data_IF_409088040317
#
_entry.id   IF_409088040317
#
_cell.length_a   1.000
_cell.length_b   1.000
_cell.length_c   1.000
_cell.angle_alpha   90.00
_cell.angle_beta   90.00
_cell.angle_gamma   90.00
#
_symmetry.space_group_name_H-M   'P 1'
#
loop_
_entity.id
_entity.type
_entity.pdbx_description
1 polymer ?
#
# COMPACT_ATOMS: atom_id res chain seq x y z
N UNK A 1 9.05 12.26 15.26
CA UNK A 1 9.39 10.86 15.15
C UNK A 1 10.34 10.95 13.73
N UNK A 2 11.33 10.63 13.50
CA UNK A 2 11.97 11.11 11.92
C UNK A 2 12.53 9.39 11.55
N UNK A 3 11.79 9.17 10.48
CA UNK A 3 12.06 8.08 9.86
C UNK A 3 13.64 7.98 9.63
N UNK A 4 14.77 7.01 10.21
CA UNK A 4 16.06 7.17 9.79
C UNK A 4 15.98 6.31 8.22
N UNK A 5 16.20 7.14 6.87
CA UNK A 5 16.58 7.28 5.79
C UNK A 5 18.11 6.01 5.72
N UNK A 6 17.87 5.05 5.31
CA UNK A 6 18.71 4.20 5.22
C UNK A 6 18.85 3.21 5.17
N UNK A 7 18.29 2.46 6.37
CA UNK A 7 17.70 1.07 6.49
C UNK A 7 17.37 0.02 5.41
N UNK A 8 18.29 0.12 4.25
CA UNK A 8 17.87 -0.54 2.74
C UNK A 8 17.06 -2.40 3.56
N UNK A 9 15.96 -2.67 4.36
CA UNK A 9 15.20 -3.69 4.34
C UNK A 9 15.16 -4.50 2.58
N UNK A 10 16.04 -5.68 2.91
CA UNK A 10 16.28 -6.14 1.82
C UNK A 10 14.87 -6.63 1.76
N UNK A 11 14.15 -6.28 0.53
CA UNK A 11 12.87 -6.68 0.50
C UNK A 11 12.67 -7.75 -0.74
N UNK A 12 13.48 -8.30 -1.29
CA UNK A 12 13.92 -9.38 -2.36
C UNK A 12 13.35 -11.03 -1.11
N UNK A 13 13.78 -10.77 0.37
CA UNK A 13 13.43 -11.92 1.00
C UNK A 13 11.70 -12.33 1.80
N UNK A 14 10.73 -11.30 0.69
CA UNK A 14 9.34 -11.30 1.02
C UNK A 14 8.71 -11.51 -0.03
N UNK A 15 7.50 -12.16 0.05
CA UNK A 15 7.26 -12.12 -1.12
C UNK A 15 6.11 -11.39 -1.71
N UNK A 16 6.19 -10.64 -3.51
CA UNK A 16 5.57 -9.44 -3.48
C UNK A 16 4.33 -9.48 -3.56
N UNK A 17 3.37 -10.83 -3.71
CA UNK A 17 2.24 -10.54 -3.30
C UNK A 17 2.09 -11.76 -2.44
N UNK A 18 0.72 -11.45 -1.16
CA UNK A 18 0.01 -12.51 -0.20
C UNK A 18 -1.02 -11.90 -0.43
N UNK A 19 -1.88 -13.26 0.26
CA UNK A 19 -3.19 -13.25 0.39
C UNK A 19 -3.54 -13.38 2.03
N UNK A 20 -4.76 -12.47 2.69
CA UNK A 20 -4.92 -12.63 4.12
C UNK A 20 -6.04 -12.34 4.39
N UNK A 21 -6.76 -12.53 5.93
CA UNK A 21 -8.44 -12.58 5.55
C UNK A 21 -8.38 -12.01 7.07
N UNK A 22 -9.50 -10.96 7.03
CA UNK A 22 -9.55 -10.24 8.11
C UNK A 22 -11.26 -10.89 8.17
N UNK A 23 -11.37 -10.20 9.80
CA UNK A 23 -12.74 -11.08 10.46
C UNK A 23 -13.40 -10.03 11.23
N UNK A 24 -14.18 -9.14 10.27
CA UNK A 24 -15.29 -8.33 11.16
C UNK A 24 -16.57 -8.68 11.86
N UNK A 25 -16.70 -8.67 13.01
CA UNK A 25 -17.85 -9.44 13.94
C UNK A 25 -18.80 -8.14 14.12
N UNK A 26 -20.08 -8.60 13.57
CA UNK A 26 -21.24 -7.53 14.06
C UNK A 26 -21.95 -7.51 14.60
N UNK A 27 -21.59 -8.39 16.05
CA UNK A 27 -22.27 -8.09 17.17
C UNK A 27 -21.22 -7.01 17.92
N UNK A 28 -20.48 -6.91 17.80
CA UNK A 28 -19.49 -5.64 18.24
C UNK A 28 -19.27 -4.28 17.77
N UNK A 29 -20.15 -3.96 16.51
CA UNK A 29 -19.42 -2.67 16.05
C UNK A 29 -20.92 -2.55 14.97
N UNK A 30 -21.23 -1.24 14.97
CA UNK A 30 -22.38 -0.62 14.25
C UNK A 30 -21.40 -0.56 12.62
N UNK A 31 -23.27 -0.66 11.46
CA UNK A 31 -22.86 -0.62 10.69
C UNK A 31 -21.65 0.15 9.86
N UNK A 32 -22.03 1.68 10.26
CA UNK A 32 -21.40 2.83 9.84
C UNK A 32 -19.79 2.45 10.18
N UNK A 33 -19.37 1.86 11.29
CA UNK A 33 -18.02 1.37 12.04
C UNK A 33 -17.16 0.65 10.78
N UNK A 34 -17.83 -0.49 10.55
CA UNK A 34 -17.69 -1.32 10.00
C UNK A 34 -17.49 -1.11 8.62
N UNK A 35 -18.12 -0.95 7.82
CA UNK A 35 -17.93 -0.04 6.35
C UNK A 35 -16.75 0.94 6.32
N UNK A 36 -16.12 1.61 7.48
CA UNK A 36 -15.29 2.04 7.43
C UNK A 36 -13.84 1.52 7.80
N UNK A 37 -14.36 0.78 8.04
CA UNK A 37 -12.53 -1.38 8.37
C UNK A 37 -12.81 -1.69 7.70
N UNK A 38 -13.25 -1.96 6.35
CA UNK A 38 -13.87 -2.70 5.58
C UNK A 38 -12.18 -2.25 4.71
N UNK A 39 -11.31 -2.59 4.39
CA UNK A 39 -9.87 -2.72 3.35
C UNK A 39 -10.70 -2.64 1.78
N UNK A 40 -10.14 -1.24 1.50
CA UNK A 40 -10.66 -0.86 0.10
C UNK A 40 -9.39 -1.33 -0.87
N UNK A 41 -9.63 -1.70 -1.85
CA UNK A 41 -8.73 -1.84 -3.31
C UNK A 41 -8.23 -0.25 -2.90
N UNK A 42 -6.18 0.11 -3.05
CA UNK A 42 -5.79 1.09 -2.94
C UNK A 42 -5.49 1.37 -1.93
N UNK A 43 -6.31 0.64 -0.69
CA UNK A 43 -5.37 0.98 0.91
C UNK A 43 -3.81 0.51 1.09
N UNK A 44 -3.57 1.14 1.72
CA UNK A 44 -1.85 1.05 2.18
C UNK A 44 -2.02 0.30 3.56
N UNK A 45 -1.33 -0.72 3.90
CA UNK A 45 -1.20 -1.15 4.94
C UNK A 45 0.30 -1.72 5.24
N UNK A 46 0.59 -0.97 6.76
CA UNK A 46 2.24 -0.67 6.95
C UNK A 46 2.28 -1.91 8.15
N UNK A 47 3.35 -3.03 7.82
CA UNK A 47 3.28 -3.98 8.86
C UNK A 47 4.97 -3.31 9.47
N UNK A 48 4.54 -2.90 10.85
CA UNK A 48 5.58 -2.27 11.41
C UNK A 48 6.35 -3.21 11.86
N UNK A 49 6.12 -4.65 11.86
CA UNK A 49 7.36 -5.69 12.56
C UNK A 49 8.31 -5.70 10.97
N UNK A 50 7.97 -5.81 9.93
CA UNK A 50 8.65 -5.53 8.62
C UNK A 50 9.59 -4.93 7.83
N UNK A 51 8.88 -3.42 8.45
CA UNK A 51 8.87 -1.97 7.81
C UNK A 51 8.74 -2.14 6.40
N UNK A 52 7.59 -2.82 6.16
CA UNK A 52 6.96 -2.60 4.80
C UNK A 52 5.46 -2.33 4.40
N UNK A 53 5.45 -1.59 3.48
CA UNK A 53 4.15 -1.20 2.96
C UNK A 53 3.88 -2.18 2.09
N UNK A 54 2.50 -2.72 1.80
CA UNK A 54 1.28 -3.29 1.45
C UNK A 54 0.24 -2.59 0.64
N UNK A 55 -0.09 -2.19 -0.53
CA UNK A 55 -1.31 -2.18 -1.06
C UNK A 55 -2.38 -3.10 -1.42
N UNK A 56 -3.43 -2.99 -0.93
CA UNK A 56 -4.42 -3.79 -1.00
C UNK A 56 -4.77 -3.78 -3.04
N UNK A 57 -4.51 -5.02 -3.61
CA UNK A 57 -5.13 -5.03 -4.67
C UNK A 57 -6.52 -5.63 -5.29
N UNK A 58 -6.52 -6.81 -4.75
CA UNK A 58 -8.16 -7.52 -4.79
C UNK A 58 -8.69 -7.49 -3.30
N UNK A 59 -9.84 -7.48 -3.16
CA UNK A 59 -11.15 -8.54 -2.40
C UNK A 59 -11.66 -9.75 -3.46
N UNK A 60 -10.57 -10.46 -2.44
CA UNK A 60 -10.89 -11.92 -3.34
C UNK A 60 -12.32 -12.61 -3.39
N UNK A 61 -12.73 -12.61 -2.10
CA UNK A 61 -13.88 -12.87 -1.53
C UNK A 61 -14.44 -12.06 -0.33
N UNK A 62 -16.23 -12.17 -0.11
CA UNK A 62 -16.63 -12.01 0.81
C UNK A 62 -17.80 -12.78 1.09
N UNK A 63 -17.45 -13.23 2.59
CA UNK A 63 -18.48 -14.78 3.21
C UNK A 63 -18.60 -14.12 4.57
N UNK A 64 -20.12 -15.07 5.05
CA UNK A 64 -20.26 -14.52 6.56
C UNK A 64 -20.40 -15.62 7.11
N UNK A 65 -19.40 -16.11 8.30
CA UNK A 65 -19.31 -16.92 8.97
C UNK A 65 -20.06 -17.05 10.38
N UNK A 66 -21.36 -17.31 10.30
CA UNK A 66 -22.49 -17.19 11.75
C UNK A 66 -23.02 -15.81 11.38
N UNK A 67 -22.23 -14.90 12.92
CA UNK A 67 -22.02 -13.42 13.12
C UNK A 67 -20.92 -12.69 12.52
N UNK A 68 -19.63 -13.34 12.04
CA UNK A 68 -18.78 -12.02 11.59
C UNK A 68 -18.65 -12.24 9.61
N UNK A 69 -18.30 -11.57 9.56
CA UNK A 69 -17.91 -11.17 7.92
C UNK A 69 -16.23 -11.10 8.15
N UNK A 70 -16.60 -12.14 6.68
CA UNK A 70 -14.74 -12.68 6.69
C UNK A 70 -15.20 -12.66 5.01
N UNK A 71 -13.49 -11.74 4.96
CA UNK A 71 -13.00 -11.10 3.55
C UNK A 71 -11.42 -11.54 3.83
N UNK A 72 -11.56 -12.14 2.27
CA UNK A 72 -10.32 -12.24 1.82
C UNK A 72 -9.34 -11.11 0.51
N UNK A 73 -8.74 -11.07 0.96
CA UNK A 73 -7.41 -9.54 0.40
C UNK A 73 -6.76 -10.34 -0.26
N UNK A 74 -5.86 -9.87 -1.63
CA UNK A 74 -4.58 -9.94 -1.85
C UNK A 74 -4.37 -8.19 -1.88
N UNK A 75 -3.13 -8.44 -0.93
CA UNK A 75 -1.99 -7.22 -0.76
C UNK A 75 -0.68 -7.44 -1.54
N UNK A 76 -0.76 -6.37 -2.29
CA UNK A 76 0.91 -6.35 -3.54
C UNK A 76 2.11 -5.79 -2.68
N UNK A 77 3.47 -5.30 -2.82
CA UNK A 77 4.65 -4.71 -1.44
C UNK A 77 4.25 -3.78 -2.43
N UNK A 78 4.72 -2.91 -2.09
CA UNK A 78 5.49 -1.47 -2.32
C UNK A 78 6.50 -1.53 -2.00
N UNK A 79 7.46 -1.33 -3.43
CA UNK A 79 8.82 -1.90 -3.03
C UNK A 79 9.41 -0.46 -3.48
N UNK A 80 10.59 -0.27 -2.63
CA UNK A 80 11.20 0.58 -2.73
C UNK A 80 11.90 1.06 -3.97
N UNK A 81 11.94 2.61 -4.49
CA UNK A 81 12.54 2.65 -5.92
C UNK A 81 14.26 2.20 -5.82
N UNK A 82 14.72 1.80 -6.59
CA UNK A 82 15.96 2.14 -7.04
C UNK A 82 16.23 3.34 -7.22
N UNK A 83 17.47 3.60 -7.04
CA UNK A 83 18.26 4.93 -7.15
C UNK A 83 17.86 5.21 -8.79
N UNK A 84 18.51 4.28 -9.32
CA UNK A 84 18.40 4.43 -10.84
C UNK A 84 16.88 5.11 -11.19
N UNK A 85 15.97 4.53 -10.83
CA UNK A 85 14.59 4.93 -10.74
C UNK A 85 14.48 6.58 -10.08
N UNK A 86 14.80 6.74 -9.09
CA UNK A 86 14.79 8.27 -8.06
C UNK A 86 15.54 9.18 -8.97
N UNK A 87 16.74 8.57 -9.85
CA UNK A 87 17.43 9.92 -10.44
C UNK A 87 16.41 9.92 -11.96
N UNK A 88 16.23 9.30 -12.52
CA UNK A 88 15.56 9.48 -13.56
C UNK A 88 14.60 9.86 -13.42
N UNK A 89 13.66 10.15 -12.35
CA UNK A 89 12.37 10.74 -12.06
C UNK A 89 12.95 12.41 -11.99
N UNK A 90 13.99 11.83 -11.52
CA UNK A 90 14.35 13.46 -11.17
C UNK A 90 14.90 14.45 -12.42
N UNK A 91 15.54 13.38 -13.02
CA UNK A 91 15.86 14.00 -14.47
C UNK A 91 14.84 14.45 -15.41
N UNK A 92 13.46 13.76 -15.29
CA UNK A 92 12.97 14.13 -16.25
C UNK A 92 11.89 15.18 -15.73
N UNK A 93 12.02 15.56 -14.07
CA UNK A 93 11.01 16.72 -13.61
C UNK A 93 12.02 17.26 -13.95
N UNK A 94 13.23 17.87 -13.49
CA UNK A 94 14.10 18.90 -13.90
C UNK A 94 14.14 19.37 -15.80
N UNK A 95 14.16 18.22 -16.66
CA UNK A 95 13.64 18.45 -17.83
C UNK A 95 12.50 18.92 -18.39
N UNK A 96 11.31 18.59 -17.24
CA UNK A 96 10.19 19.23 -17.68
C UNK A 96 10.12 20.80 -17.51
N UNK A 97 10.79 21.51 -15.74
CA UNK A 97 10.69 22.72 -15.51
C UNK A 97 11.63 23.19 -16.62
N UNK A 98 12.55 22.68 -16.99
CA UNK A 98 13.38 23.55 -17.78
C UNK A 98 12.52 23.97 -19.30
N UNK A 99 11.74 22.90 -19.73
CA UNK A 99 10.95 23.39 -21.17
C UNK A 99 10.38 24.34 -20.92
N UNK A 100 9.56 24.52 -19.34
CA UNK A 100 8.68 25.42 -19.19
C UNK A 100 9.48 27.01 -19.46
N UNK A 101 10.42 26.95 -19.00
CA UNK A 101 11.55 28.36 -18.77
C UNK A 101 11.94 28.74 -20.32
N UNK A 102 12.06 27.68 -21.25
CA UNK A 102 12.18 27.96 -23.03
C UNK A 102 10.92 28.52 -23.32
N UNK A 103 9.54 28.10 -23.00
CA UNK A 103 8.95 28.61 -23.71
C UNK A 103 7.92 30.27 -23.12
N UNK A 104 9.08 30.65 -22.38
CA UNK A 104 8.58 32.19 -22.29
C UNK A 104 9.33 33.08 -23.26
N UNK A 105 9.31 33.36 -24.43
CA UNK A 105 9.97 34.31 -25.39
C UNK A 105 8.90 34.48 -26.07
#
# INVERSE_FOLDING_TARGET
MVQKVGEITDYHKYKMNFTFTERYNQSKEDDTLRLAKLAKIGNIIFSSDKKMAYEVISINSINYEFVDLVVEYTAQMIVPWSEQEINKALFDERKSTFKVLEGGL
#
